data_IF_591220535433
#
_entry.id   IF_591220535433
#
_cell.length_a   1.000
_cell.length_b   1.000
_cell.length_c   1.000
_cell.angle_alpha   90.00
_cell.angle_beta   90.00
_cell.angle_gamma   90.00
#
_symmetry.space_group_name_H-M   'P 1'
#
loop_
_entity.id
_entity.type
_entity.pdbx_description
1 polymer ?
#
# COMPACT_ATOMS: atom_id res chain seq x y z
N UNK A 1 22.98 -3.90 -13.63
CA UNK A 1 21.39 -3.83 -13.27
C UNK A 1 21.66 -2.51 -13.15
N UNK A 2 20.36 -1.89 -14.08
CA UNK A 2 19.52 -0.96 -14.08
C UNK A 2 18.81 -0.86 -12.57
N UNK A 3 19.07 1.10 -12.59
CA UNK A 3 18.12 0.87 -11.30
C UNK A 3 16.65 0.70 -11.42
N UNK A 4 15.82 0.16 -10.41
CA UNK A 4 14.19 -0.14 -9.90
C UNK A 4 13.97 1.47 -10.94
N UNK A 5 13.92 2.64 -9.62
CA UNK A 5 13.57 3.70 -10.06
C UNK A 5 14.88 4.98 -10.16
N UNK A 6 14.01 5.08 -11.23
CA UNK A 6 15.19 6.10 -11.98
C UNK A 6 14.33 7.36 -12.33
N UNK A 7 14.81 8.69 -11.59
CA UNK A 7 14.48 10.26 -12.01
C UNK A 7 15.51 11.05 -12.14
N UNK A 8 14.55 11.68 -13.10
CA UNK A 8 15.77 13.37 -14.04
C UNK A 8 14.57 13.95 -13.68
N UNK A 9 15.11 15.52 -13.38
CA UNK A 9 14.15 16.75 -13.30
C UNK A 9 12.53 16.78 -14.08
N UNK A 10 12.72 16.04 -14.96
CA UNK A 10 11.40 15.79 -15.97
C UNK A 10 11.04 14.23 -16.07
N UNK A 11 11.48 13.45 -15.78
CA UNK A 11 11.34 11.80 -16.07
C UNK A 11 11.13 11.33 -14.72
N UNK A 12 10.18 10.39 -14.28
CA UNK A 12 10.53 9.49 -14.11
C UNK A 12 10.29 7.59 -14.81
N UNK A 13 11.23 7.16 -14.08
CA UNK A 13 11.18 6.01 -15.01
C UNK A 13 11.21 4.31 -13.79
N UNK A 14 10.09 3.35 -13.61
CA UNK A 14 10.23 2.48 -13.19
C UNK A 14 10.70 1.35 -14.26
N UNK A 15 11.59 0.67 -14.05
CA UNK A 15 12.46 -0.50 -14.95
C UNK A 15 12.39 -1.70 -14.19
N UNK A 16 11.66 -2.60 -14.35
CA UNK A 16 11.88 -3.64 -14.04
C UNK A 16 11.41 -5.06 -14.79
N UNK A 17 11.46 -5.97 -14.25
CA UNK A 17 11.32 -7.11 -15.63
C UNK A 17 9.80 -7.83 -15.23
N UNK A 18 8.66 -7.00 -15.32
CA UNK A 18 7.53 -7.30 -14.57
C UNK A 18 6.94 -8.77 -15.37
N UNK A 19 6.48 -9.78 -14.83
CA UNK A 19 5.88 -11.32 -15.23
C UNK A 19 4.84 -10.78 -16.57
N UNK A 20 4.80 -10.79 -17.70
CA UNK A 20 3.65 -10.65 -18.77
C UNK A 20 2.10 -10.71 -18.35
N UNK A 21 1.79 -11.64 -17.08
CA UNK A 21 0.59 -11.29 -16.70
C UNK A 21 -0.05 -10.58 -15.93
N UNK A 22 1.44 -9.33 -15.40
CA UNK A 22 0.72 -8.13 -14.31
C UNK A 22 0.05 -7.05 -15.18
N UNK A 23 -1.20 -6.93 -14.60
CA UNK A 23 -1.92 -5.81 -15.21
C UNK A 23 -1.24 -4.50 -14.68
N UNK A 24 -1.76 -3.71 -14.48
CA UNK A 24 -1.58 -1.80 -14.99
C UNK A 24 -1.40 -1.50 -13.63
N UNK A 25 -2.67 -1.62 -12.96
CA UNK A 25 -3.04 -1.39 -11.53
C UNK A 25 -2.22 -2.58 -10.90
N UNK A 26 -1.82 -3.83 -11.05
CA UNK A 26 -0.94 -5.01 -10.03
C UNK A 26 0.54 -3.91 -10.14
N UNK A 27 0.67 -3.70 -11.40
CA UNK A 27 2.04 -2.67 -11.30
C UNK A 27 2.10 -1.84 -10.26
N UNK A 28 1.31 -0.85 -10.44
CA UNK A 28 1.22 0.16 -9.29
C UNK A 28 1.00 -0.30 -7.78
N UNK A 29 0.10 -1.25 -7.39
CA UNK A 29 0.25 -1.76 -6.49
C UNK A 29 2.05 -2.55 -5.60
N UNK A 30 2.45 -3.26 -6.88
CA UNK A 30 3.40 -3.65 -7.06
C UNK A 30 4.70 -2.81 -6.64
N UNK A 31 5.14 -1.88 -7.19
CA UNK A 31 5.72 -0.58 -7.65
C UNK A 31 5.59 0.60 -6.24
N UNK A 32 4.85 0.33 -5.48
CA UNK A 32 4.58 0.82 -4.09
C UNK A 32 5.41 1.07 -2.93
N UNK A 33 5.53 2.01 -3.25
CA UNK A 33 7.52 1.85 -1.33
C UNK A 33 6.43 3.10 -0.01
N UNK A 34 6.36 2.32 0.56
CA UNK A 34 5.85 2.89 2.22
C UNK A 34 4.45 3.83 1.88
N UNK A 35 3.62 3.45 0.55
CA UNK A 35 2.42 4.05 0.22
C UNK A 35 1.32 3.01 0.44
N UNK A 36 1.58 1.92 0.05
CA UNK A 36 0.47 0.90 -0.46
C UNK A 36 -0.99 1.24 0.41
N UNK A 37 -0.56 1.59 1.79
CA UNK A 37 -1.87 1.81 2.53
C UNK A 37 -2.74 2.48 1.64
N UNK A 38 -2.32 3.97 1.35
CA UNK A 38 -2.59 4.78 0.40
C UNK A 38 -3.24 4.43 -0.47
N UNK A 39 -2.58 3.84 -1.52
CA UNK A 39 -2.95 3.53 -2.75
C UNK A 39 -4.02 1.99 -2.70
N UNK A 40 -4.28 1.22 -1.10
CA UNK A 40 -5.45 -0.04 -1.61
C UNK A 40 -6.37 0.79 -0.71
N UNK A 41 -5.95 2.08 0.20
CA UNK A 41 -7.27 3.13 0.34
C UNK A 41 -8.56 3.91 -0.64
N UNK A 42 -6.85 4.25 -1.58
CA UNK A 42 -7.90 4.95 -3.02
C UNK A 42 -8.65 3.79 -4.04
N UNK A 43 -7.54 2.74 -4.23
CA UNK A 43 -8.88 1.73 -4.61
C UNK A 43 -9.98 1.12 -4.38
N UNK A 44 -10.23 1.07 -3.19
CA UNK A 44 -11.38 0.79 -2.74
C UNK A 44 -12.29 1.38 -1.94
N UNK A 45 -11.81 2.92 -2.04
CA UNK A 45 -12.58 4.00 -1.95
C UNK A 45 -13.06 3.57 -0.23
N UNK A 46 -11.94 3.30 0.58
CA UNK A 46 -12.45 2.92 2.17
C UNK A 46 -11.14 2.82 3.29
N UNK A 47 -11.29 3.03 4.59
CA UNK A 47 -10.51 2.70 5.15
C UNK A 47 -9.03 1.84 4.86
N UNK A 48 -8.08 1.69 5.55
CA UNK A 48 -7.58 0.74 5.42
C UNK A 48 -6.36 0.75 7.31
N UNK A 49 -7.22 -0.33 8.08
CA UNK A 49 -6.55 -0.68 9.26
C UNK A 49 -5.17 -1.31 8.88
N UNK A 50 -4.44 -1.34 9.74
CA UNK A 50 -3.23 -2.14 10.21
C UNK A 50 -3.27 -2.93 11.60
N UNK A 51 -3.52 -4.25 11.57
CA UNK A 51 -3.48 -5.13 12.55
C UNK A 51 -1.86 -5.86 12.59
N UNK A 52 -1.34 -5.86 13.88
CA UNK A 52 0.06 -6.25 13.97
C UNK A 52 -0.41 -7.94 14.60
N UNK A 53 0.04 -8.92 13.81
CA UNK A 53 -0.06 -10.50 13.88
C UNK A 53 0.67 -11.05 14.64
N UNK A 54 2.20 -10.23 14.75
CA UNK A 54 3.16 -10.58 16.12
C UNK A 54 4.71 -9.56 15.30
N UNK A 55 5.19 -9.06 16.93
CA UNK A 55 6.81 -8.30 16.69
C UNK A 55 7.54 -9.21 17.86
N UNK A 56 8.46 -9.47 17.40
CA UNK A 56 9.70 -10.04 18.08
C UNK A 56 11.06 -9.25 17.32
N UNK A 57 11.32 -8.53 18.42
CA UNK A 57 12.66 -8.15 18.62
C UNK A 57 13.54 -8.68 18.98
N UNK A 58 15.05 -8.31 18.81
CA UNK A 58 16.14 -9.50 18.99
C UNK A 58 17.44 -8.53 19.00
N UNK A 59 18.17 -8.79 19.77
CA UNK A 59 19.53 -9.11 19.11
C UNK A 59 20.79 -9.87 19.13
N UNK A 60 21.37 -10.34 17.95
CA UNK A 60 22.48 -10.90 17.22
C UNK A 60 23.56 -11.21 18.67
N UNK A 61 24.27 -11.64 19.58
CA UNK A 61 25.30 -11.16 19.95
C UNK A 61 26.68 -13.06 19.78
N UNK A 62 27.54 -12.68 20.57
CA UNK A 62 28.68 -14.25 20.64
C UNK A 62 27.76 -15.33 21.11
N UNK A 63 26.76 -15.02 22.21
CA UNK A 63 25.97 -16.13 22.52
C UNK A 63 24.49 -16.72 22.17
N UNK A 64 24.83 -16.23 20.73
CA UNK A 64 23.01 -16.71 20.14
C UNK A 64 22.18 -15.02 20.18
N UNK A 65 20.86 -15.67 19.49
CA UNK A 65 19.67 -14.79 19.48
C UNK A 65 19.45 -14.50 21.03
N UNK A 66 19.16 -13.44 21.33
CA UNK A 66 18.70 -12.28 22.75
C UNK A 66 17.63 -11.78 22.47
N UNK A 67 16.31 -12.35 23.20
CA UNK A 67 14.91 -11.66 22.99
C UNK A 67 14.98 -10.50 23.61
N UNK A 68 14.73 -9.25 23.28
CA UNK A 68 14.49 -8.12 24.25
C UNK A 68 12.93 -7.91 24.55
N UNK A 69 12.90 -7.65 26.02
CA UNK A 69 11.49 -6.98 26.31
C UNK A 69 11.79 -5.57 26.39
N UNK A 70 11.39 -5.15 25.75
CA UNK A 70 11.35 -3.19 25.39
C UNK A 70 10.37 -2.84 26.55
N UNK A 71 10.78 -1.67 27.11
CA UNK A 71 11.88 -0.90 27.20
C UNK A 71 12.59 -0.57 28.35
N UNK A 72 13.74 -1.47 28.78
CA UNK A 72 15.05 -1.53 29.57
C UNK A 72 15.82 -0.80 29.11
N UNK A 73 16.69 0.13 29.17
CA UNK A 73 17.20 1.51 28.34
C UNK A 73 18.53 1.26 28.00
N UNK A 74 19.37 0.32 28.30
CA UNK A 74 21.04 0.46 27.95
C UNK A 74 20.85 0.35 26.52
N UNK A 75 20.39 -0.64 25.79
CA UNK A 75 20.56 -1.37 24.82
C UNK A 75 20.68 -0.14 23.70
N UNK A 76 19.36 0.62 23.82
CA UNK A 76 18.80 1.27 22.82
C UNK A 76 19.61 2.07 22.13
N UNK A 77 20.60 2.79 23.60
CA UNK A 77 22.05 3.72 23.17
C UNK A 77 23.18 2.72 22.38
N UNK A 78 23.20 1.74 23.01
CA UNK A 78 24.67 0.97 22.66
C UNK A 78 24.13 0.42 21.53
N UNK A 79 23.14 0.98 20.80
CA UNK A 79 22.79 -0.09 19.16
C UNK A 79 23.87 1.08 18.20
N UNK A 80 24.55 0.07 17.33
CA UNK A 80 25.19 0.87 16.51
C UNK A 80 25.52 -0.27 15.39
N UNK A 81 26.16 0.05 14.45
CA UNK A 81 26.27 -0.97 13.26
C UNK A 81 27.13 -2.18 13.60
N UNK A 82 27.98 -2.22 14.43
CA UNK A 82 28.43 -3.58 15.03
C UNK A 82 27.53 -4.55 15.92
N UNK A 83 26.23 -3.42 16.48
CA UNK A 83 25.78 -4.46 17.40
C UNK A 83 24.27 -3.80 16.98
N UNK A 84 24.01 -4.31 16.01
CA UNK A 84 22.47 -4.01 15.34
C UNK A 84 21.39 -4.47 16.19
N UNK A 85 20.07 -3.75 16.44
CA UNK A 85 18.83 -4.14 16.79
C UNK A 85 18.21 -4.90 15.90
N UNK A 86 17.64 -6.43 15.39
CA UNK A 86 16.96 -6.87 14.95
C UNK A 86 15.38 -6.96 15.30
N UNK A 87 14.88 -6.57 14.03
CA UNK A 87 12.87 -6.91 14.39
C UNK A 87 12.53 -7.48 13.41
N UNK A 88 11.60 -8.92 13.90
CA UNK A 88 10.95 -9.59 12.93
C UNK A 88 9.54 -8.86 13.15
N UNK A 89 8.44 -8.93 11.83
CA UNK A 89 7.02 -8.63 12.26
C UNK A 89 6.01 -8.96 11.55
N UNK A 90 4.56 -9.17 11.87
CA UNK A 90 3.79 -9.63 10.76
C UNK A 90 2.35 -8.40 10.55
N UNK A 91 1.87 -7.47 9.83
CA UNK A 91 1.14 -6.80 10.39
C UNK A 91 0.07 -7.45 8.51
N UNK A 92 -1.02 -7.30 9.08
CA UNK A 92 -2.40 -7.17 8.07
C UNK A 92 -2.91 -6.14 7.95
N UNK A 93 -2.46 -5.84 6.42
CA UNK A 93 -3.60 -4.58 5.87
C UNK A 93 -5.29 -5.07 6.10
N UNK A 94 -5.83 -5.02 6.32
CA UNK A 94 -7.57 -4.85 6.36
C UNK A 94 -8.16 -3.81 6.13
N UNK A 95 -9.17 -3.69 5.03
CA UNK A 95 -9.94 -3.24 4.37
C UNK A 95 -11.57 -4.13 4.93
N UNK A 96 -12.40 -3.12 5.38
CA UNK A 96 -13.62 -3.68 6.44
C UNK A 96 -12.98 -5.13 7.11
N UNK A 97 -13.68 -5.79 6.97
CA UNK A 97 -13.77 -7.31 7.55
C UNK A 97 -12.58 -7.93 7.10
N UNK A 98 -12.19 -8.21 5.76
CA UNK A 98 -10.81 -8.87 4.89
C UNK A 98 -9.72 -8.15 5.16
N UNK A 99 -9.12 -9.23 4.87
CA UNK A 99 -7.54 -8.68 4.74
C UNK A 99 -7.27 -8.50 3.49
N UNK A 100 -6.36 -7.59 2.65
CA UNK A 100 -6.19 -7.51 1.46
C UNK A 100 -4.94 -7.63 1.22
N UNK A 101 -3.51 -7.56 2.86
CA UNK A 101 -2.34 -7.79 2.45
C UNK A 101 -1.76 -7.75 3.78
N UNK A 102 -1.02 -9.06 3.52
CA UNK A 102 0.08 -9.85 4.63
C UNK A 102 1.44 -9.22 4.74
N UNK A 103 2.02 -7.95 5.48
CA UNK A 103 3.05 -7.63 4.95
C UNK A 103 4.10 -8.28 6.32
N UNK A 104 4.78 -8.92 6.14
CA UNK A 104 6.16 -9.49 6.85
C UNK A 104 7.43 -8.88 6.26
N UNK A 105 7.80 -8.43 7.99
CA UNK A 105 9.18 -7.37 7.33
C UNK A 105 10.33 -7.97 8.40
N UNK A 106 11.29 -7.87 8.18
CA UNK A 106 12.46 -7.92 8.49
C UNK A 106 13.04 -6.75 8.83
N UNK A 107 13.38 -5.87 9.86
CA UNK A 107 14.10 -5.29 10.12
C UNK A 107 15.57 -4.94 10.97
N UNK A 108 16.68 -4.18 10.68
CA UNK A 108 17.94 -4.03 11.17
C UNK A 108 18.13 -3.28 11.46
N UNK A 109 18.07 -2.25 12.51
CA UNK A 109 18.78 -0.96 13.17
C UNK A 109 19.80 -0.96 13.78
N UNK A 110 20.79 -0.06 12.86
CA UNK A 110 22.18 0.39 12.97
C UNK A 110 22.59 1.19 14.41
N UNK A 111 21.24 2.38 14.20
CA UNK A 111 21.75 3.94 15.54
C UNK A 111 20.82 3.92 16.70
N UNK A 112 20.90 4.22 17.38
CA UNK A 112 20.13 4.70 18.37
C UNK A 112 19.29 5.87 18.32
N UNK A 113 19.52 6.61 17.38
CA UNK A 113 18.51 7.65 17.10
C UNK A 113 17.59 6.72 16.03
N UNK A 114 17.81 5.87 15.26
CA UNK A 114 16.39 4.64 14.99
C UNK A 114 15.57 4.23 15.32
N UNK A 115 16.81 3.51 16.51
CA UNK A 115 15.80 2.98 17.63
C UNK A 115 14.96 3.37 18.63
N UNK A 116 15.18 4.38 19.23
CA UNK A 116 14.53 5.38 19.95
C UNK A 116 12.70 5.59 18.71
N UNK A 117 13.15 6.35 17.71
CA UNK A 117 12.03 6.66 16.71
C UNK A 117 11.38 5.37 16.58
N UNK A 118 12.00 4.00 16.35
CA UNK A 118 10.88 3.13 15.67
C UNK A 118 10.66 1.93 17.06
N UNK A 119 11.14 2.12 18.36
CA UNK A 119 10.80 0.99 19.00
C UNK A 119 10.40 2.19 20.62
N UNK A 120 10.40 3.21 21.01
CA UNK A 120 10.14 4.15 21.54
C UNK A 120 8.98 4.70 21.32
N UNK A 121 8.75 5.57 19.60
CA UNK A 121 7.80 6.83 19.28
C UNK A 121 6.81 5.79 18.58
N UNK A 122 7.48 4.27 18.41
CA UNK A 122 6.63 3.65 17.73
C UNK A 122 6.21 4.15 16.62
N UNK A 123 7.56 4.31 15.63
CA UNK A 123 6.80 5.28 14.37
C UNK A 123 6.90 3.92 13.21
N UNK A 124 5.52 4.12 12.38
CA UNK A 124 5.91 3.28 11.50
C UNK A 124 6.99 3.18 10.48
N UNK A 125 7.20 1.68 9.63
CA UNK A 125 8.21 1.47 8.78
C UNK A 125 8.22 2.52 7.73
N UNK A 126 7.55 2.94 7.26
CA UNK A 126 7.10 3.78 5.58
C UNK A 126 7.68 5.59 6.47
N UNK A 127 7.27 5.72 7.86
CA UNK A 127 7.37 6.86 7.91
C UNK A 127 9.30 7.21 8.60
N UNK A 128 9.96 6.20 9.28
CA UNK A 128 10.86 6.14 9.35
C UNK A 128 12.10 6.92 8.75
N UNK A 129 11.86 6.52 7.45
CA UNK A 129 12.97 7.12 5.88
C UNK A 129 12.83 9.16 6.38
N UNK A 130 11.33 9.86 6.41
CA UNK A 130 11.12 10.93 6.52
C UNK A 130 11.61 11.18 7.94
N UNK A 131 11.49 10.25 8.95
CA UNK A 131 12.06 11.14 10.14
C UNK A 131 13.51 10.91 10.49
N UNK A 132 13.97 10.06 10.00
CA UNK A 132 15.58 10.37 9.80
C UNK A 132 16.46 11.13 8.66
N UNK A 133 15.60 12.11 7.76
CA UNK A 133 16.03 12.99 7.15
C UNK A 133 16.51 12.52 5.92
N UNK A 134 16.72 11.23 5.47
CA UNK A 134 17.25 10.69 4.24
C UNK A 134 15.85 10.41 3.69
N UNK A 135 15.73 10.17 2.17
CA UNK A 135 15.23 9.21 1.35
C UNK A 135 15.43 7.90 1.50
N UNK A 136 14.56 7.08 1.67
CA UNK A 136 14.68 5.22 1.41
C UNK A 136 15.30 5.02 -0.13
N UNK A 137 16.04 4.51 -0.18
CA UNK A 137 16.57 3.60 -1.06
C UNK A 137 15.77 2.25 -1.12
N UNK A 138 14.79 2.62 -2.34
CA UNK A 138 13.56 1.32 -2.19
C UNK A 138 14.36 0.15 -3.52
N UNK A 139 14.68 -0.80 -3.40
CA UNK A 139 14.63 -1.73 -4.39
C UNK A 139 13.76 -2.86 -3.93
N UNK A 140 13.04 -2.90 -5.21
CA UNK A 140 11.97 -3.82 -5.65
C UNK A 140 13.06 -5.27 -6.05
N UNK A 141 13.51 -6.53 -5.39
CA UNK A 141 13.78 -7.58 -5.61
C UNK A 141 12.92 -8.46 -6.10
N UNK A 142 11.96 -9.13 -5.60
CA UNK A 142 11.27 -10.03 -6.78
C UNK A 142 9.66 -9.50 -6.50
N UNK A 143 8.94 -10.31 -7.74
CA UNK A 143 7.48 -10.23 -7.47
C UNK A 143 6.98 -11.52 -8.34
N UNK A 144 5.87 -12.31 -7.84
CA UNK A 144 5.47 -13.69 -8.38
C UNK A 144 4.06 -13.68 -8.10
N UNK A 145 3.39 -14.55 -8.30
CA UNK A 145 2.54 -15.61 -7.64
C UNK A 145 1.98 -16.55 -7.74
N UNK A 146 1.56 -17.25 -6.51
CA UNK A 146 1.52 -18.80 -6.25
C UNK A 146 -0.12 -18.61 -6.52
N UNK A 147 -0.61 -20.29 -6.65
CA UNK A 147 -1.76 -20.47 -6.97
C UNK A 147 -2.15 -21.42 -5.93
N UNK A 148 -2.94 -21.22 -5.01
CA UNK A 148 -3.10 -22.10 -3.62
C UNK A 148 -4.10 -23.51 -3.94
N UNK A 149 -4.29 -24.17 -3.30
CA UNK A 149 -5.06 -25.30 -3.09
C UNK A 149 -6.41 -25.17 -3.87
N UNK A 150 -7.27 -23.76 -3.69
CA UNK A 150 -8.09 -23.61 -4.02
C UNK A 150 -8.08 -23.28 -5.56
N UNK A 151 -7.31 -22.96 -6.12
CA UNK A 151 -6.81 -22.62 -7.91
C UNK A 151 -7.03 -21.28 -7.36
N UNK A 152 -7.08 -20.13 -6.75
CA UNK A 152 -6.93 -18.96 -5.87
C UNK A 152 -5.49 -18.31 -6.81
N UNK A 153 -5.34 -17.56 -7.43
CA UNK A 153 -3.94 -17.12 -7.45
C UNK A 153 -3.74 -15.63 -6.68
N UNK A 154 -2.74 -15.67 -5.72
CA UNK A 154 -1.99 -14.83 -5.17
C UNK A 154 -1.24 -13.92 -6.28
N UNK A 155 -0.84 -12.75 -5.53
CA UNK A 155 0.45 -11.68 -5.67
C UNK A 155 1.40 -11.19 -4.63
N UNK A 156 2.40 -11.96 -5.08
CA UNK A 156 3.33 -11.00 -3.82
C UNK A 156 4.67 -10.11 -4.54
N UNK A 157 5.05 -9.33 -3.32
CA UNK A 157 5.99 -9.05 -3.85
C UNK A 157 7.37 -8.95 -2.71
N UNK A 158 8.61 -8.81 -2.72
CA UNK A 158 9.80 -8.31 -1.58
C UNK A 158 10.31 -7.77 -2.53
N UNK A 159 10.87 -7.03 -1.80
CA UNK A 159 11.52 -4.95 -1.43
C UNK A 159 12.47 -4.74 -0.19
N UNK A 160 13.52 -3.87 -0.47
CA UNK A 160 14.23 -3.77 0.31
C UNK A 160 13.81 -2.08 0.96
N UNK A 161 13.97 -1.70 1.82
CA UNK A 161 13.83 -0.34 1.87
C UNK A 161 14.92 -0.07 2.78
N UNK A 162 16.34 1.18 2.50
CA UNK A 162 17.14 1.39 3.54
C UNK A 162 17.79 2.14 3.42
N UNK A 163 18.58 3.04 4.53
CA UNK A 163 19.46 3.68 4.79
C UNK A 163 20.56 3.44 5.70
N UNK A 164 21.54 4.14 5.68
CA UNK A 164 22.90 3.52 6.32
C UNK A 164 22.42 3.11 7.49
N UNK A 165 21.67 3.84 8.51
CA UNK A 165 21.07 3.52 10.16
C UNK A 165 19.43 2.68 9.99
N UNK A 166 19.14 2.15 8.68
CA UNK A 166 18.17 1.60 9.25
C UNK A 166 17.51 0.79 7.89
N UNK A 167 17.51 -0.25 8.12
CA UNK A 167 16.98 -1.84 6.84
C UNK A 167 16.13 -2.29 7.15
N UNK A 168 14.74 -2.36 6.02
CA UNK A 168 13.37 -3.25 6.79
C UNK A 168 13.73 -3.88 4.80
N UNK A 169 13.56 -5.38 5.14
CA UNK A 169 12.99 -6.05 4.02
C UNK A 169 11.56 -6.86 4.19
N UNK A 170 11.36 -6.35 3.31
CA UNK A 170 9.57 -6.58 3.52
C UNK A 170 9.07 -7.12 2.39
N UNK A 171 8.19 -8.90 2.77
CA UNK A 171 7.77 -9.81 1.97
C UNK A 171 6.20 -9.32 1.97
N UNK A 172 4.94 -8.53 0.90
CA UNK A 172 3.99 -8.43 0.63
C UNK A 172 3.35 -9.44 0.01
N UNK A 173 2.25 -10.48 0.45
CA UNK A 173 1.21 -11.01 0.36
C UNK A 173 0.07 -10.42 0.18
N UNK A 174 -0.82 -10.93 -1.40
CA UNK A 174 -1.96 -9.44 -1.63
C UNK A 174 -2.70 -11.47 -1.74
N UNK A 175 -3.70 -11.75 -1.10
CA UNK A 175 -4.54 -13.01 -1.19
C UNK A 175 -5.38 -13.72 -2.68
N UNK A 176 -5.63 -12.74 -3.28
CA UNK A 176 -6.46 -12.87 -4.66
C UNK A 176 -5.89 -11.60 -5.69
N UNK A 177 -5.23 -12.05 -6.78
CA UNK A 177 -5.50 -11.47 -8.14
C UNK A 177 -6.52 -10.83 -8.04
N UNK A 178 -8.07 -11.42 -7.61
CA UNK A 178 -9.03 -11.15 -8.37
C UNK A 178 -9.66 -9.36 -7.15
N UNK A 179 -8.90 -9.26 -6.44
CA UNK A 179 -9.16 -8.01 -5.35
C UNK A 179 -9.44 -7.02 -6.92
N UNK A 180 -7.99 -7.04 -7.65
CA UNK A 180 -7.05 -5.81 -8.62
C UNK A 180 -8.26 -6.00 -9.61
N UNK A 181 -9.23 -6.71 -9.88
CA UNK A 181 -10.36 -6.58 -10.93
C UNK A 181 -11.29 -6.56 -10.49
N UNK A 182 -11.97 -6.82 -9.26
CA UNK A 182 -12.97 -6.61 -9.20
C UNK A 182 -13.28 -5.45 -8.26
N UNK A 183 -12.25 -5.26 -7.26
CA UNK A 183 -12.42 -3.75 -6.50
C UNK A 183 -13.17 -4.57 -5.69
N UNK A 184 -14.06 -3.35 -5.21
CA UNK A 184 -15.34 -3.01 -3.78
C UNK A 184 -16.21 -4.41 -3.52
N UNK A 185 -16.32 -5.13 -5.19
CA UNK A 185 -17.39 -6.03 -5.05
C UNK A 185 -16.56 -7.29 -4.56
N UNK A 186 -15.34 -7.69 -4.38
CA UNK A 186 -14.34 -8.60 -4.04
C UNK A 186 -14.11 -8.17 -2.06
N UNK A 187 -14.51 -6.92 -1.74
CA UNK A 187 -14.94 -7.28 -0.86
C UNK A 187 -15.97 -7.27 0.29
N UNK A 188 -16.86 -7.48 -1.01
CA UNK A 188 -18.37 -7.93 -0.55
C UNK A 188 -18.89 -9.18 -0.60
N UNK A 189 -17.99 -10.16 -0.74
CA UNK A 189 -18.63 -11.62 -1.46
C UNK A 189 -19.69 -11.48 -2.38
N UNK A 190 -20.20 -10.15 -3.26
CA UNK A 190 -21.50 -10.30 -3.63
C UNK A 190 -21.76 -11.76 -4.40
N UNK A 191 -20.33 -12.54 -4.52
CA UNK A 191 -20.67 -13.42 -6.20
C UNK A 191 -21.31 -14.80 -5.12
N UNK A 192 -21.67 -14.32 -3.84
CA UNK A 192 -22.22 -15.87 -2.96
C UNK A 192 -23.76 -15.24 -2.74
N UNK A 193 -24.53 -13.83 -3.54
CA UNK A 193 -25.95 -14.02 -2.84
C UNK A 193 -26.42 -13.85 -4.24
N UNK A 194 -25.86 -13.97 -5.55
CA UNK A 194 -26.85 -14.46 -6.90
C UNK A 194 -26.96 -15.39 -7.33
N UNK A 195 -26.61 -16.48 -6.28
CA UNK A 195 -25.99 -17.83 -7.08
C UNK A 195 -27.72 -18.88 -5.54
N UNK A 196 -28.02 -18.05 -4.98
CA UNK A 196 -28.85 -18.92 -4.07
C UNK A 196 -30.72 -18.48 -4.65
N UNK A 197 -30.99 -17.79 -5.30
CA UNK A 197 -32.40 -17.90 -6.01
C UNK A 197 -33.47 -19.44 -6.52
N UNK A 198 -34.12 -19.97 -5.50
CA UNK A 198 -34.90 -21.08 -6.09
C UNK A 198 -35.64 -20.98 -7.21
N UNK A 199 -34.84 -22.27 -8.29
CA UNK A 199 -35.54 -22.34 -9.68
C UNK A 199 -37.28 -22.73 -9.45
N UNK A 200 -37.86 -21.69 -9.39
CA UNK A 200 -39.69 -21.94 -10.13
C UNK A 200 -39.63 -21.64 -11.58
N UNK A 201 -39.80 -22.50 -11.98
CA UNK A 201 -39.97 -22.87 -14.04
C UNK A 201 -41.05 -21.66 -14.21
N UNK A 202 -41.11 -21.09 -15.54
CA UNK A 202 -42.24 -20.75 -16.43
C UNK A 202 -41.70 -19.73 -17.43
N UNK A 203 -41.39 -20.71 -18.57
CA UNK A 203 -41.68 -20.46 -19.73
C UNK A 203 -41.52 -19.03 -20.54
N UNK A 204 -40.59 -19.21 -21.55
CA UNK A 204 -40.45 -18.48 -23.00
C UNK A 204 -40.64 -17.37 -23.31
N UNK A 205 -39.51 -16.13 -24.15
CA UNK A 205 -38.72 -15.95 -24.97
C UNK A 205 -37.78 -15.99 -25.40
N UNK A 206 -37.42 -15.81 -26.64
CA UNK A 206 -35.63 -15.12 -27.15
C UNK A 206 -35.61 -14.21 -27.23
N UNK A 207 -34.51 -13.69 -27.48
CA UNK A 207 -33.90 -12.67 -28.23
C UNK A 207 -32.07 -12.65 -27.94
N UNK A 208 -31.11 -12.50 -28.82
CA UNK A 208 -29.61 -12.48 -28.80
C UNK A 208 -28.97 -12.33 -27.92
N UNK A 209 -27.59 -11.59 -28.03
CA UNK A 209 -26.74 -11.25 -26.99
C UNK A 209 -26.52 -9.69 -26.83
N UNK A 210 -26.84 -9.02 -25.81
CA UNK A 210 -26.06 -7.68 -25.99
C UNK A 210 -25.02 -8.16 -25.17
N UNK A 211 -23.91 -6.89 -26.11
CA UNK A 211 -22.45 -6.94 -25.05
C UNK A 211 -22.78 -5.37 -24.40
N UNK A 212 -22.49 -5.51 -23.08
CA UNK A 212 -22.08 -3.91 -22.63
C UNK A 212 -21.35 -3.78 -22.95
N UNK A 213 -21.45 -2.50 -23.55
CA UNK A 213 -20.17 -1.72 -24.18
C UNK A 213 -20.97 -0.46 -23.54
N UNK A 214 -20.17 -0.52 -21.84
CA UNK A 214 -19.73 1.13 -21.28
C UNK A 214 -19.66 1.82 -21.89
N UNK A 215 -20.77 2.75 -22.76
CA UNK A 215 -19.79 4.24 -23.44
C UNK A 215 -20.34 5.19 -22.52
N UNK A 216 -19.33 5.50 -21.59
CA UNK A 216 -19.83 6.88 -20.83
C UNK A 216 -19.90 8.05 -21.54
N UNK A 217 -21.49 8.11 -21.93
CA UNK A 217 -21.55 9.45 -22.83
C UNK A 217 -22.43 10.04 -21.97
N UNK A 218 -21.07 11.36 -21.39
CA UNK A 218 -21.23 12.30 -20.90
C UNK A 218 -22.53 13.36 -21.15
N UNK A 219 -23.50 13.41 -21.01
CA UNK A 219 -24.04 14.34 -21.18
C UNK A 219 -23.50 16.05 -21.12
N UNK A 220 -23.82 17.17 -21.94
CA UNK A 220 -23.30 18.30 -21.67
C UNK A 220 -23.64 19.24 -20.64
N UNK A 221 -24.90 18.44 -20.17
CA UNK A 221 -25.83 19.66 -18.92
C UNK A 221 -24.76 18.85 -17.78
N UNK A 222 -24.08 17.68 -17.80
CA UNK A 222 -23.45 17.45 -16.50
C UNK A 222 -22.11 17.90 -16.19
N UNK A 223 -21.66 18.65 -17.15
CA UNK A 223 -20.09 19.16 -17.47
C UNK A 223 -20.15 20.71 -16.79
N UNK A 224 -21.25 21.24 -16.66
CA UNK A 224 -22.29 22.64 -16.67
C UNK A 224 -22.31 22.79 -15.38
N UNK A 225 -22.75 22.00 -14.75
CA UNK A 225 -23.26 21.80 -13.20
C UNK A 225 -21.80 21.28 -11.88
N UNK A 226 -20.71 20.53 -12.42
CA UNK A 226 -19.53 20.08 -12.50
C UNK A 226 -18.82 21.72 -12.08
N UNK A 227 -18.66 22.24 -13.28
CA UNK A 227 -17.75 23.84 -13.35
C UNK A 227 -18.70 24.43 -12.13
N UNK A 228 -19.50 24.76 -12.09
CA UNK A 228 -20.19 25.81 -11.22
C UNK A 228 -20.24 25.47 -9.64
N UNK A 229 -19.97 24.07 -8.97
CA UNK A 229 -19.60 23.85 -7.82
C UNK A 229 -17.83 24.16 -7.31
N UNK A 230 -17.40 23.86 -8.50
CA UNK A 230 -15.86 24.27 -8.02
C UNK A 230 -15.48 25.81 -8.93
N UNK A 231 -15.86 26.46 -9.15
CA UNK A 231 -15.87 27.94 -9.33
C UNK A 231 -15.85 28.78 -8.26
N UNK A 232 -17.23 28.62 -7.55
CA UNK A 232 -17.99 29.47 -6.77
C UNK A 232 -16.46 29.76 -5.49
N UNK A 233 -16.01 28.52 -5.42
CA UNK A 233 -14.54 28.77 -3.79
C UNK A 233 -13.56 30.35 -4.47
N UNK A 234 -13.21 30.22 -5.81
CA UNK A 234 -12.00 30.69 -6.22
C UNK A 234 -12.85 32.22 -6.64
N UNK A 235 -13.96 32.65 -6.91
CA UNK A 235 -14.03 33.91 -7.42
C UNK A 235 -14.60 34.78 -6.02
N UNK A 236 -15.05 34.09 -5.14
CA UNK A 236 -15.28 34.69 -3.82
C UNK A 236 -13.78 34.92 -2.67
N UNK A 237 -12.94 34.27 -3.29
CA UNK A 237 -11.38 34.41 -2.93
C UNK A 237 -11.13 35.31 -3.67
N UNK A 238 -11.36 35.82 -4.67
CA UNK A 238 -10.87 36.84 -5.68
C UNK A 238 -11.42 38.18 -5.33
N UNK A 239 -12.73 38.33 -4.83
CA UNK A 239 -13.27 39.84 -4.76
C UNK A 239 -12.98 39.74 -3.22
N UNK A 240 -13.12 39.37 -2.33
CA UNK A 240 -12.37 39.38 -0.78
C UNK A 240 -11.02 40.26 -1.28
N UNK A 241 -9.64 39.40 -2.02
CA UNK A 241 -8.34 39.94 -1.74
C UNK A 241 -8.56 41.34 -2.62
N UNK A 242 -9.47 41.81 -3.32
CA UNK A 242 -9.41 42.88 -4.26
C UNK A 242 -10.03 44.34 -3.59
N UNK A 243 -10.98 44.07 -2.18
CA UNK A 243 -11.76 44.84 -1.07
C UNK A 243 -10.43 45.08 -0.18
N UNK A 244 -9.85 44.30 0.02
CA UNK A 244 -8.90 44.41 0.83
C UNK A 244 -7.53 45.40 0.90
N UNK A 245 -7.22 45.63 -1.05
CA UNK A 245 -6.14 46.41 -1.56
C UNK A 245 -6.52 47.97 -1.77
N UNK A 246 -7.47 48.39 -1.30
CA UNK A 246 -8.20 49.53 -1.41
C UNK A 246 -8.39 50.22 0.14
N UNK A 247 -8.19 50.03 0.65
CA UNK A 247 -7.74 50.76 1.76
C UNK A 247 -6.69 50.70 2.80
N UNK A 248 -5.40 50.92 2.12
CA UNK A 248 -4.22 51.21 2.26
C UNK A 248 -3.37 52.05 0.90
#
# INVERSE_FOLDING_TARGET
>A
MAPFFTFTPNQTSVNFAWPPEVTGIERIALSAHGDLQRILSAFFARPINIATVYTHTFTEGVEGKKSLSLPEDDRIESTSTSSPIYQARQVELRCSDKVVCTATSSIVIRSPKAARLFLEDKFAVGQMFSKLGKPADAELLEVGFDTDEEGTQNLWRKYLLHVDEFACEILEVFPSREMFRQGVCWLLDEKAVLEQTPSSAGVSRVSDPHIHQFSLTLKPADVVSCFLIYSLPLLVYLFVTRHASSLF
#
